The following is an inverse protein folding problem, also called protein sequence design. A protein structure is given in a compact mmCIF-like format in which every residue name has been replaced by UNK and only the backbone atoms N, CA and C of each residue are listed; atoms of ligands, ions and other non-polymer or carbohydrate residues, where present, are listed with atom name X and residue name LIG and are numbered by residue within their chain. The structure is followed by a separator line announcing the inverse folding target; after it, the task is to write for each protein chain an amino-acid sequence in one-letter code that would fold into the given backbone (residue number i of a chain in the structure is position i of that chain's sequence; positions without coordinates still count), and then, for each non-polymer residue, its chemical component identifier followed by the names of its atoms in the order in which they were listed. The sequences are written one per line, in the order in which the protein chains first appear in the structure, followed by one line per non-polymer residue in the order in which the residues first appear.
data_IF_739530830546
#
_entry.id   IF_739530830546
#
_cell.length_a   1.000
_cell.length_b   1.000
_cell.length_c   1.000
_cell.angle_alpha   90.00
_cell.angle_beta   90.00
_cell.angle_gamma   90.00
#
_symmetry.space_group_name_H-M   'P 1'
#
loop_
_entity.id
_entity.type
_entity.pdbx_description
1 polymer ?
#
# COMPACT_ATOMS: atom_id res chain seq x y z
N UNK A 1 -8.35 11.75 16.39
CA UNK A 1 -6.93 10.77 15.67
C UNK A 1 -6.78 12.61 14.49
N UNK A 2 -5.27 12.29 14.51
CA UNK A 2 -5.19 13.42 13.42
C UNK A 2 -4.71 12.79 12.09
N UNK A 3 -5.56 13.17 11.13
CA UNK A 3 -5.30 12.97 9.68
C UNK A 3 -4.33 13.38 9.27
N UNK A 4 -3.46 12.75 8.48
CA UNK A 4 -2.13 12.95 8.12
C UNK A 4 -2.35 13.03 6.50
N UNK A 5 -1.38 13.84 5.68
CA UNK A 5 -1.49 13.82 4.35
C UNK A 5 -0.42 13.48 3.67
N UNK A 6 -0.31 12.99 2.37
CA UNK A 6 0.77 12.08 1.75
C UNK A 6 1.02 13.04 0.40
N UNK A 7 1.61 14.05 -0.27
CA UNK A 7 1.92 14.19 -1.68
C UNK A 7 2.92 13.40 -2.19
N UNK A 8 2.62 12.42 -3.60
CA UNK A 8 3.01 12.06 -4.65
C UNK A 8 3.10 12.70 -5.77
N UNK A 9 4.59 12.72 -6.67
CA UNK A 9 4.53 12.80 -7.95
C UNK A 9 4.73 11.96 -8.64
N UNK A 10 3.58 12.33 -9.76
CA UNK A 10 2.50 10.83 -10.41
C UNK A 10 3.33 11.54 -12.21
N UNK A 11 3.24 10.71 -13.01
CA UNK A 11 3.34 11.02 -14.70
C UNK A 11 2.14 11.03 -15.15
N UNK A 12 1.96 12.22 -15.67
CA UNK A 12 0.36 13.10 -16.29
C UNK A 12 -0.50 11.98 -16.31
N UNK A 13 -0.10 11.09 -17.34
CA UNK A 13 -0.70 10.22 -18.20
C UNK A 13 -1.04 9.38 -16.94
N UNK A 14 -0.18 8.87 -15.95
CA UNK A 14 -0.69 7.84 -14.87
C UNK A 14 -1.46 8.52 -13.88
N UNK A 15 -1.90 9.32 -14.13
CA UNK A 15 -2.69 10.19 -13.02
C UNK A 15 -4.51 10.39 -13.64
N UNK A 16 -3.96 10.86 -15.02
CA UNK A 16 -5.21 10.92 -16.25
C UNK A 16 -6.09 9.03 -15.87
N UNK A 17 -5.03 8.62 -16.14
CA UNK A 17 -5.57 6.92 -16.21
C UNK A 17 -6.03 6.48 -15.15
N UNK A 18 -5.55 6.65 -14.14
CA UNK A 18 -5.96 6.48 -12.70
C UNK A 18 -7.32 7.28 -12.65
N UNK A 19 -7.17 8.70 -12.32
CA UNK A 19 -8.39 9.25 -12.38
C UNK A 19 -10.19 9.30 -13.14
N UNK A 20 -9.86 8.73 -14.25
CA UNK A 20 -10.71 7.91 -15.09
C UNK A 20 -10.93 7.03 -14.68
N UNK A 21 -10.01 5.95 -14.40
CA UNK A 21 -10.61 4.64 -13.75
C UNK A 21 -11.26 4.59 -12.70
N UNK A 22 -11.43 5.43 -11.50
CA UNK A 22 -11.76 5.93 -10.42
C UNK A 22 -13.43 6.65 -10.51
N UNK A 23 -13.79 8.03 -11.51
CA UNK A 23 -14.44 8.29 -12.02
C UNK A 23 -15.49 6.99 -12.52
N UNK A 24 -15.35 6.25 -13.52
CA UNK A 24 -15.99 5.09 -13.88
C UNK A 24 -16.52 4.22 -13.09
N UNK A 25 -15.67 3.75 -11.97
CA UNK A 25 -16.28 2.92 -10.83
C UNK A 25 -16.69 3.64 -9.77
N UNK A 26 -17.20 5.16 -10.10
CA UNK A 26 -18.03 5.47 -9.18
C UNK A 26 -17.21 6.07 -7.64
N UNK A 27 -16.00 6.02 -7.55
CA UNK A 27 -15.00 6.08 -6.11
C UNK A 27 -13.94 6.73 -6.23
N UNK A 28 -14.02 7.45 -4.81
CA UNK A 28 -13.01 8.45 -4.41
C UNK A 28 -11.49 7.34 -4.59
N UNK A 29 -10.49 8.23 -5.52
CA UNK A 29 -8.96 7.85 -5.45
C UNK A 29 -8.52 7.59 -4.48
N UNK A 30 -8.44 8.80 -3.09
CA UNK A 30 -8.38 8.39 -1.58
C UNK A 30 -8.38 7.38 -1.36
N UNK A 31 -9.72 6.53 -1.48
CA UNK A 31 -10.46 5.42 -1.19
C UNK A 31 -9.12 3.92 -1.51
N UNK A 32 -9.47 4.50 -2.45
CA UNK A 32 -8.82 3.22 -3.66
C UNK A 32 -7.19 2.95 -2.87
N UNK A 33 -6.68 4.14 -2.87
CA UNK A 33 -5.25 4.59 -2.22
C UNK A 33 -4.67 4.05 -0.91
N UNK A 34 -6.07 4.20 -0.23
CA UNK A 34 -5.98 4.01 1.31
C UNK A 34 -6.25 2.18 0.82
N UNK A 35 -7.05 1.35 0.93
CA UNK A 35 -7.51 0.19 0.55
C UNK A 35 -6.05 -0.55 -0.06
N UNK A 36 -5.35 0.00 -0.79
CA UNK A 36 -4.47 -0.83 -1.88
C UNK A 36 -2.80 -0.48 -0.70
N UNK A 37 -2.83 0.23 0.12
CA UNK A 37 -1.39 1.05 1.19
C UNK A 37 -2.10 -0.35 1.88
N UNK A 38 -3.39 -0.08 2.84
CA UNK A 38 -3.88 -1.26 3.38
C UNK A 38 -3.48 -3.10 3.17
N UNK A 39 -3.62 -3.21 2.06
CA UNK A 39 -3.35 -4.63 1.33
C UNK A 39 -1.90 -4.88 1.25
N UNK A 40 -1.08 -3.65 0.69
CA UNK A 40 0.45 -3.38 0.46
C UNK A 40 1.15 -3.91 1.93
N UNK A 41 0.56 -3.51 3.00
CA UNK A 41 1.39 -3.26 4.10
C UNK A 41 0.95 -4.45 4.92
N UNK A 42 0.42 -5.06 4.86
CA UNK A 42 -0.35 -6.27 5.54
C UNK A 42 0.54 -7.62 4.55
N UNK A 43 0.65 -7.61 3.38
CA UNK A 43 1.58 -8.72 2.65
C UNK A 43 3.25 -8.40 3.03
N UNK A 44 3.83 -6.94 3.22
CA UNK A 44 4.97 -6.72 3.88
C UNK A 44 4.77 -7.20 5.06
N UNK A 45 3.85 -7.54 5.94
CA UNK A 45 4.48 -7.22 7.20
C UNK A 45 4.31 -9.19 7.38
N UNK A 46 3.74 -9.62 6.44
CA UNK A 46 3.27 -11.26 6.31
C UNK A 46 4.43 -11.86 5.96
N UNK A 47 5.04 -10.93 5.09
CA UNK A 47 6.68 -11.44 4.30
C UNK A 47 7.89 -11.04 5.20
N UNK A 48 7.86 -10.36 6.25
CA UNK A 48 8.67 -9.92 7.25
C UNK A 48 8.65 -10.92 8.28
N UNK A 49 7.42 -11.31 8.87
CA UNK A 49 7.28 -12.09 9.96
C UNK A 49 7.68 -13.78 9.40
N UNK A 50 7.31 -13.79 8.02
CA UNK A 50 8.23 -15.44 7.95
C UNK A 50 9.59 -15.45 8.12
N UNK A 51 10.44 -13.99 7.52
CA UNK A 51 11.66 -14.02 7.65
C UNK A 51 12.69 -13.51 9.38
N UNK A 52 11.54 -13.56 9.98
CA UNK A 52 11.96 -13.20 11.32
C UNK A 52 11.85 -14.53 12.03
N UNK A 53 11.06 -15.65 11.88
CA UNK A 53 10.93 -16.58 12.64
C UNK A 53 12.33 -17.60 11.91
N UNK A 54 12.41 -17.35 10.57
CA UNK A 54 13.28 -17.97 10.46
C UNK A 54 15.04 -18.09 10.97
N UNK A 55 15.28 -16.38 11.32
CA UNK A 55 16.64 -15.77 11.92
C UNK A 55 17.02 -16.29 13.60
N UNK A 56 15.60 -16.51 14.03
CA UNK A 56 15.45 -17.09 15.27
C UNK A 56 16.13 -18.53 15.77
N UNK A 57 15.84 -19.28 15.10
CA UNK A 57 16.11 -20.77 14.65
C UNK A 57 17.38 -21.19 14.37
N UNK A 58 17.99 -20.20 13.64
CA UNK A 58 19.54 -20.54 13.50
C UNK A 58 20.79 -19.92 14.45
N UNK A 59 20.53 -18.86 15.36
CA UNK A 59 21.26 -18.57 16.63
C UNK A 59 21.04 -18.98 18.17
N UNK A 60 20.63 -20.65 17.89
CA UNK A 60 20.72 -21.44 18.87
C UNK A 60 21.05 -23.27 18.64
N UNK A 61 21.75 -22.80 17.18
CA UNK A 61 22.41 -23.98 17.40
C UNK A 61 24.00 -24.59 16.97
#
# INVERSE_FOLDING_TARGET
MKDAGMRIRLEPELRDAFMSACHQKDVPAAQVLREFMKDFVKHVDTAQSSKKQQKKSKAQG
#
